data_IF_359121144518
#
_entry.id   IF_359121144518
#
_cell.length_a   1.000
_cell.length_b   1.000
_cell.length_c   1.000
_cell.angle_alpha   90.00
_cell.angle_beta   90.00
_cell.angle_gamma   90.00
#
_symmetry.space_group_name_H-M   'P 1'
#
loop_
_entity.id
_entity.type
_entity.pdbx_description
1 polymer ?
#
# COMPACT_ATOMS: atom_id res chain seq x y z
N UNK A 1 -13.74 -10.34 18.97
CA UNK A 1 -14.28 -10.48 17.43
C UNK A 1 -12.99 -9.61 16.54
N UNK A 2 -12.68 -10.73 15.50
CA UNK A 2 -11.45 -9.92 15.04
C UNK A 2 -11.87 -9.23 14.11
N UNK A 3 -11.05 -8.04 13.80
CA UNK A 3 -11.41 -7.09 12.84
C UNK A 3 -11.08 -7.45 11.59
N UNK A 4 -11.73 -7.41 10.30
CA UNK A 4 -11.73 -7.78 8.92
C UNK A 4 -10.81 -7.16 8.33
N UNK A 5 -9.69 -7.77 7.55
CA UNK A 5 -8.61 -7.22 7.11
C UNK A 5 -8.92 -5.74 6.21
N UNK A 6 -7.95 -4.88 6.09
CA UNK A 6 -8.09 -3.61 5.22
C UNK A 6 -8.92 -3.45 3.54
N UNK A 7 -8.29 -5.02 3.30
CA UNK A 7 -8.70 -4.98 1.59
C UNK A 7 -10.29 -5.22 2.11
N UNK A 8 -10.80 -5.84 2.76
CA UNK A 8 -12.23 -6.49 3.02
C UNK A 8 -13.03 -5.36 3.04
N UNK A 9 -12.72 -3.36 3.94
CA UNK A 9 -13.26 -2.68 4.38
C UNK A 9 -13.45 -1.47 3.07
N UNK A 10 -14.65 -1.15 3.29
CA UNK A 10 -15.13 -0.52 1.45
C UNK A 10 -14.72 0.99 1.77
N UNK A 11 -14.49 1.61 2.89
CA UNK A 11 -14.05 2.74 3.22
C UNK A 11 -12.20 2.97 3.19
N UNK A 12 -11.40 1.67 3.39
CA UNK A 12 -10.18 1.74 3.27
C UNK A 12 -9.27 1.80 1.57
N UNK A 13 -8.84 2.74 1.04
CA UNK A 13 -8.14 3.44 -0.10
C UNK A 13 -6.79 2.74 -0.25
N UNK A 14 -6.79 2.28 -1.44
CA UNK A 14 -4.81 2.16 -1.28
C UNK A 14 -4.43 2.60 -3.13
N UNK A 15 -3.49 2.60 -2.75
CA UNK A 15 -3.08 3.01 -4.65
C UNK A 15 -1.65 1.86 -4.57
N UNK A 16 -1.66 1.34 -6.18
CA UNK A 16 -0.40 0.85 -6.47
C UNK A 16 0.39 1.80 -6.74
N UNK A 17 1.57 2.24 -6.40
CA UNK A 17 2.97 2.76 -7.04
C UNK A 17 3.29 2.23 -8.55
N UNK A 18 3.44 2.87 -9.02
CA UNK A 18 3.48 2.83 -10.67
C UNK A 18 5.33 3.72 -10.97
N UNK A 19 6.22 3.21 -11.62
CA UNK A 19 7.04 3.77 -11.72
C UNK A 19 7.03 5.19 -12.72
N UNK A 20 7.91 6.07 -12.03
CA UNK A 20 7.98 7.36 -12.62
C UNK A 20 8.96 7.93 -13.36
N UNK A 21 10.21 6.73 -13.41
CA UNK A 21 11.50 7.35 -13.75
C UNK A 21 11.84 5.79 -14.58
N UNK A 22 12.50 6.47 -15.64
CA UNK A 22 13.34 5.84 -16.75
C UNK A 22 13.88 4.50 -15.85
N UNK A 23 13.53 3.11 -17.36
CA UNK A 23 13.76 1.99 -16.85
C UNK A 23 15.32 2.02 -16.19
N UNK A 24 16.33 2.31 -16.85
CA UNK A 24 17.72 2.03 -16.26
C UNK A 24 18.17 2.38 -14.72
N UNK A 25 16.39 3.36 -14.30
CA UNK A 25 16.92 3.65 -13.05
C UNK A 25 16.45 2.31 -11.50
N UNK A 26 15.16 2.07 -11.92
CA UNK A 26 15.06 1.04 -11.33
C UNK A 26 14.10 -0.11 -11.95
N UNK A 27 15.06 -0.57 -12.94
CA UNK A 27 14.43 -1.95 -13.83
C UNK A 27 13.29 -1.48 -13.95
N UNK A 28 11.93 -1.13 -14.14
CA UNK A 28 10.55 -1.10 -14.55
C UNK A 28 10.44 -0.11 -15.66
N UNK A 29 9.33 -0.64 -16.19
CA UNK A 29 9.12 0.59 -16.91
C UNK A 29 8.30 1.80 -16.61
N UNK A 30 8.58 2.86 -16.99
CA UNK A 30 7.46 4.04 -17.07
C UNK A 30 5.86 3.74 -16.69
N UNK A 31 5.87 4.02 -16.14
CA UNK A 31 3.59 4.03 -15.99
C UNK A 31 3.50 2.44 -15.28
N UNK A 32 4.31 1.35 -15.45
CA UNK A 32 4.66 -0.01 -15.17
C UNK A 32 4.04 -0.30 -13.57
N UNK A 33 3.59 -1.06 -12.94
CA UNK A 33 3.59 -1.36 -11.17
C UNK A 33 5.09 -1.79 -10.40
N UNK A 34 5.37 -1.04 -9.53
CA UNK A 34 6.46 -1.27 -8.77
C UNK A 34 6.07 -2.32 -8.19
N UNK A 35 4.95 -3.08 -7.54
CA UNK A 35 4.88 -4.15 -6.74
C UNK A 35 4.47 -3.34 -5.51
N UNK A 36 4.79 -1.97 -4.97
CA UNK A 36 4.36 -1.14 -3.63
C UNK A 36 2.89 -1.02 -3.95
N UNK A 37 2.43 -1.25 -2.69
CA UNK A 37 0.93 -0.90 -2.70
C UNK A 37 1.85 0.39 -1.34
N UNK A 38 0.23 1.44 -1.28
CA UNK A 38 0.58 2.76 -0.47
C UNK A 38 -1.02 2.79 -0.38
N UNK A 39 -1.01 3.14 1.21
CA UNK A 39 -2.50 3.17 2.24
C UNK A 39 -2.72 5.03 1.93
N UNK A 40 -3.78 5.62 1.28
CA UNK A 40 -4.19 7.03 1.23
C UNK A 40 -4.42 7.53 2.12
N UNK A 41 -5.11 6.81 3.17
CA UNK A 41 -4.54 7.79 4.55
C UNK A 41 -3.17 8.66 5.21
N UNK A 42 -2.61 7.60 5.19
CA UNK A 42 -1.06 7.70 6.08
C UNK A 42 0.07 7.71 4.90
N UNK A 43 -0.06 7.05 3.89
CA UNK A 43 0.97 7.42 2.60
C UNK A 43 2.26 6.65 3.46
N UNK A 44 2.00 5.66 4.11
CA UNK A 44 2.67 4.56 4.17
C UNK A 44 2.85 3.24 3.24
N UNK A 45 3.50 2.43 2.86
CA UNK A 45 3.47 1.62 1.93
C UNK A 45 4.32 0.28 2.18
N UNK A 46 3.47 -1.26 1.62
CA UNK A 46 4.93 -1.96 1.56
C UNK A 46 4.47 -2.66 0.62
N UNK A 47 5.09 -4.50 0.37
CA UNK A 47 4.59 -5.08 -1.17
C UNK A 47 3.62 -5.63 -0.80
N UNK A 48 2.83 -5.79 0.32
CA UNK A 48 1.72 -6.52 0.29
C UNK A 48 0.78 -5.32 1.19
N UNK A 49 -0.44 -4.84 0.96
CA UNK A 49 -1.28 -4.24 1.90
C UNK A 49 -1.69 -4.88 3.10
N UNK A 50 -1.37 -6.17 3.23
CA UNK A 50 -0.99 -6.81 5.09
C UNK A 50 -0.15 -6.05 6.04
N UNK A 51 1.05 -6.02 5.14
CA UNK A 51 2.65 -5.55 5.29
C UNK A 51 3.10 -3.80 5.76
N UNK A 52 1.42 -2.81 5.61
CA UNK A 52 1.62 -1.86 6.00
C UNK A 52 1.64 -1.79 7.28
N UNK A 53 3.18 -1.24 7.68
CA UNK A 53 3.24 -0.40 8.95
C UNK A 53 2.60 1.24 9.35
N UNK A 54 1.37 0.92 9.36
CA UNK A 54 0.29 2.07 9.73
C UNK A 54 0.93 2.94 10.76
N UNK A 55 0.60 4.24 10.47
CA UNK A 55 0.56 5.55 11.29
C UNK A 55 0.11 5.48 12.69
N UNK A 56 0.20 6.40 13.58
CA UNK A 56 -0.76 6.11 14.99
C UNK A 56 -2.19 6.88 14.79
N UNK A 57 -2.57 7.98 13.63
CA UNK A 57 -3.18 8.26 13.05
C UNK A 57 -4.40 7.83 12.53
N UNK A 58 -3.97 6.46 11.70
CA UNK A 58 -4.10 5.74 10.31
C UNK A 58 -5.58 4.94 10.98
N UNK A 59 -7.01 5.15 10.37
CA UNK A 59 -7.94 4.23 10.71
C UNK A 59 -8.07 2.91 10.17
N UNK A 60 -6.85 3.02 8.73
CA UNK A 60 -6.88 1.24 8.44
C UNK A 60 -6.50 0.13 8.97
N UNK A 61 -6.66 -0.92 8.87
CA UNK A 61 -6.40 -1.87 9.95
C UNK A 61 -4.73 -2.12 10.02
N UNK A 62 -3.81 -2.29 10.43
CA UNK A 62 -2.86 -3.05 10.01
C UNK A 62 -3.18 -4.24 10.22
N UNK A 63 -2.00 -5.18 9.26
CA UNK A 63 -1.96 -6.83 9.86
C UNK A 63 -2.21 -6.84 10.92
N UNK A 64 -2.71 -8.07 11.80
CA UNK A 64 -2.11 -9.05 12.59
C UNK A 64 -1.85 -9.81 12.46
N UNK A 65 -0.36 -9.65 11.93
CA UNK A 65 0.41 -10.70 12.39
C UNK A 65 0.41 -12.01 12.66
#
# INVERSE_FOLDING_TARGET
MMRPPAWALPESEFRLVRSGVPVDVDGIKIGAPTGYVVCCDCGRGARNIDWIDHGPNCDSPAADN
#
